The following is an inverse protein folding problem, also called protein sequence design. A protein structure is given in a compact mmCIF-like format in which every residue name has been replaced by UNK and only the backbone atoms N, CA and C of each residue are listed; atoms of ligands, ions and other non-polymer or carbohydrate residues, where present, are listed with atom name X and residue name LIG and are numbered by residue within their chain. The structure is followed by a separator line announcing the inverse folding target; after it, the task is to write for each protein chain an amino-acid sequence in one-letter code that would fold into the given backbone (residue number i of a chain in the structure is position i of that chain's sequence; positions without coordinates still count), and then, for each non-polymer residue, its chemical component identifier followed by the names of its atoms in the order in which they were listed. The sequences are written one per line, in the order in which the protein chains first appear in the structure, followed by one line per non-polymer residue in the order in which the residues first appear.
data_IF_917293134281
#
_entry.id   IF_917293134281
#
_cell.length_a   1.000
_cell.length_b   1.000
_cell.length_c   1.000
_cell.angle_alpha   90.00
_cell.angle_beta   90.00
_cell.angle_gamma   90.00
#
_symmetry.space_group_name_H-M   'P 1'
#
loop_
_entity.id
_entity.type
_entity.pdbx_description
1 polymer ?
#
# COMPACT_ATOMS: atom_id res chain seq x y z
N UNK A 1 1.34 -1.92 -6.59
CA UNK A 1 -0.21 -1.43 -5.33
C UNK A 1 -0.01 -0.48 -4.49
N UNK A 2 -0.73 0.73 -4.17
CA UNK A 2 -0.28 1.97 -3.57
C UNK A 2 -1.61 2.10 -2.76
N UNK A 3 -1.58 2.36 -1.46
CA UNK A 3 -2.33 3.04 0.06
C UNK A 3 -1.87 4.22 -0.27
N UNK A 4 -3.12 4.58 -0.13
CA UNK A 4 -3.17 6.35 -0.08
C UNK A 4 -3.97 6.73 1.36
N UNK A 5 -3.19 7.71 1.85
CA UNK A 5 -4.30 8.28 3.33
C UNK A 5 -4.20 10.10 3.35
N UNK A 6 -4.98 10.46 3.01
CA UNK A 6 -5.34 11.72 2.89
C UNK A 6 -5.54 12.23 4.35
N UNK A 7 -3.88 12.73 4.82
CA UNK A 7 -4.25 13.23 6.40
C UNK A 7 -5.58 14.23 7.06
N UNK A 8 -5.84 14.95 6.05
CA UNK A 8 -7.15 15.97 6.81
C UNK A 8 -8.16 14.95 7.61
N UNK A 9 -8.88 13.62 6.78
CA UNK A 9 -9.89 13.26 6.50
C UNK A 9 -9.67 12.51 7.54
N UNK A 10 -8.84 11.90 8.39
CA UNK A 10 -8.16 10.56 9.09
C UNK A 10 -9.12 10.63 10.44
N UNK A 11 -10.27 10.02 10.98
CA UNK A 11 -10.97 10.36 12.20
C UNK A 11 -9.82 10.21 13.48
N UNK A 12 -9.93 11.19 14.38
CA UNK A 12 -9.13 11.09 15.62
C UNK A 12 -7.46 11.22 15.48
N UNK A 13 -7.22 11.88 14.62
CA UNK A 13 -5.94 12.35 14.54
C UNK A 13 -4.54 12.35 15.45
N UNK A 14 -5.48 12.91 16.40
CA UNK A 14 -4.54 12.48 17.91
C UNK A 14 -3.68 11.14 18.25
N UNK A 15 -4.64 10.42 18.26
CA UNK A 15 -4.30 9.03 18.69
C UNK A 15 -3.66 8.55 17.34
N UNK A 16 -3.34 8.80 16.12
CA UNK A 16 -2.14 8.68 15.14
C UNK A 16 -0.97 9.39 15.57
N UNK A 17 -0.96 10.41 16.23
CA UNK A 17 0.05 11.28 16.60
C UNK A 17 0.66 11.24 17.70
N UNK A 18 -0.33 10.54 18.55
CA UNK A 18 0.47 10.08 19.72
C UNK A 18 1.13 8.44 19.78
N UNK A 19 0.74 8.00 18.83
CA UNK A 19 1.20 6.63 18.98
C UNK A 19 2.19 7.02 17.50
N UNK A 20 3.77 6.58 17.66
CA UNK A 20 4.29 6.87 16.93
C UNK A 20 4.25 5.89 16.07
N UNK A 21 4.80 5.50 14.50
CA UNK A 21 4.09 5.19 13.60
C UNK A 21 3.19 4.33 13.20
N UNK A 22 2.57 4.53 14.01
CA UNK A 22 0.57 3.30 14.21
C UNK A 22 -0.24 3.86 12.34
N UNK A 23 -0.07 4.46 12.02
CA UNK A 23 -0.73 5.23 10.67
C UNK A 23 0.35 4.23 9.63
N UNK A 24 1.47 4.44 9.81
CA UNK A 24 2.36 3.01 9.29
C UNK A 24 2.13 2.18 9.09
N UNK A 25 2.14 1.40 10.29
CA UNK A 25 1.57 0.13 10.35
C UNK A 25 0.45 -0.12 9.98
N UNK A 26 -0.60 0.63 9.83
CA UNK A 26 -2.12 0.12 9.86
C UNK A 26 -2.00 -0.04 8.30
N UNK A 27 -1.40 1.04 7.54
CA UNK A 27 -1.56 1.39 5.96
C UNK A 27 -0.65 0.43 5.57
N UNK A 28 0.65 -0.28 5.98
CA UNK A 28 1.30 -1.49 6.02
C UNK A 28 0.32 -2.47 6.02
N UNK A 29 -0.32 -3.10 7.02
CA UNK A 29 -1.45 -3.91 7.10
C UNK A 29 -2.05 -4.00 5.81
N UNK A 30 -2.63 -2.97 5.18
CA UNK A 30 -3.24 -2.76 3.87
C UNK A 30 -2.94 -3.02 2.66
N UNK A 31 -1.39 -2.79 2.63
CA UNK A 31 -0.50 -2.79 1.55
C UNK A 31 -0.09 -4.77 1.30
N UNK A 32 0.16 -4.93 2.51
CA UNK A 32 0.05 -6.67 3.22
C UNK A 32 -1.19 -7.52 2.45
N UNK A 33 -1.92 -7.30 2.78
CA UNK A 33 -3.33 -7.70 2.52
C UNK A 33 -3.29 -7.66 0.72
N UNK A 34 -3.40 -6.98 0.08
CA UNK A 34 -3.58 -6.74 -1.17
C UNK A 34 -2.53 -7.24 -1.93
N UNK A 35 -1.00 -7.17 -1.64
CA UNK A 35 0.12 -7.85 -1.96
C UNK A 35 0.25 -9.62 -1.30
N UNK A 36 -0.29 -10.05 -0.44
CA UNK A 36 -0.56 -11.18 -0.46
C UNK A 36 -1.96 -12.11 -1.68
N UNK A 37 -3.09 -11.23 -1.83
CA UNK A 37 -3.63 -11.12 -2.69
C UNK A 37 -3.00 -11.43 -4.17
N UNK A 38 -2.50 -10.57 -4.25
CA UNK A 38 -1.81 -10.71 -5.66
C UNK A 38 -1.12 -12.17 -5.92
N UNK A 39 -0.10 -12.07 -4.66
CA UNK A 39 0.77 -13.42 -4.62
C UNK A 39 -0.32 -14.81 -5.15
N UNK A 40 -1.38 -14.95 -3.90
CA UNK A 40 -2.31 -15.69 -4.48
C UNK A 40 -2.80 -16.11 -6.01
N UNK A 41 -3.32 -14.65 -6.25
CA UNK A 41 -4.16 -14.46 -7.67
C UNK A 41 -3.20 -14.74 -8.67
N UNK A 42 -1.94 -14.81 -8.78
CA UNK A 42 -0.85 -14.65 -9.69
C UNK A 42 0.28 -16.07 -9.47
N UNK A 43 -0.16 -16.71 -8.40
CA UNK A 43 0.59 -18.01 -8.52
C UNK A 43 0.25 -18.97 -9.63
N UNK A 44 1.17 -19.48 -9.90
CA UNK A 44 1.60 -20.51 -11.15
C UNK A 44 2.01 -21.64 -10.49
N UNK A 45 1.07 -23.09 -10.31
CA UNK A 45 1.82 -24.41 -10.24
C UNK A 45 2.82 -24.91 -10.96
N UNK A 46 4.06 -25.39 -10.30
CA UNK A 46 5.30 -25.57 -10.45
C UNK A 46 6.11 -24.64 -10.28
N UNK A 47 6.08 -23.43 -10.09
CA UNK A 47 6.78 -22.30 -10.13
C UNK A 47 6.95 -21.70 -8.35
N UNK A 48 8.11 -22.13 -7.79
CA UNK A 48 8.28 -21.82 -6.22
C UNK A 48 6.63 -21.98 -5.60
N UNK A 49 6.94 -21.29 -4.60
CA UNK A 49 6.25 -22.25 -3.70
C UNK A 49 4.74 -21.05 -3.20
N UNK A 50 5.07 -19.46 -4.26
CA UNK A 50 3.65 -18.50 -4.14
C UNK A 50 3.85 -17.77 -3.00
N UNK A 51 4.95 -17.89 -2.41
CA UNK A 51 5.51 -16.89 -1.62
C UNK A 51 6.34 -15.86 -1.34
N UNK A 52 6.11 -14.55 -1.15
CA UNK A 52 6.81 -13.05 -1.58
C UNK A 52 7.74 -13.32 -0.24
N UNK A 53 9.01 -12.13 -1.07
CA UNK A 53 10.03 -11.57 -0.28
C UNK A 53 9.45 -10.17 0.08
N UNK A 54 9.54 -9.68 1.57
CA UNK A 54 9.08 -9.04 1.27
C UNK A 54 10.41 -7.72 2.64
N UNK A 55 10.58 -6.82 1.55
CA UNK A 55 12.07 -6.34 1.71
C UNK A 55 11.16 -4.68 2.01
N UNK A 56 11.97 -3.68 2.98
CA UNK A 56 11.25 -2.74 3.53
C UNK A 56 12.07 -1.45 2.87
N UNK A 57 11.84 -0.26 2.49
CA UNK A 57 13.27 0.57 2.58
C UNK A 57 13.48 1.26 3.79
N UNK A 58 14.68 1.20 4.12
CA UNK A 58 15.29 1.71 5.35
C UNK A 58 14.74 2.91 5.40
N UNK A 59 14.27 3.33 7.11
CA UNK A 59 13.84 4.21 7.80
C UNK A 59 14.74 5.05 8.95
N UNK A 60 15.01 5.37 8.90
CA UNK A 60 15.44 5.84 10.80
C UNK A 60 14.61 6.40 11.87
N UNK A 61 13.64 6.28 11.41
CA UNK A 61 12.39 6.49 12.56
C UNK A 61 12.03 4.95 12.77
N UNK A 62 12.22 3.95 11.94
CA UNK A 62 11.27 2.51 12.38
C UNK A 62 12.28 1.50 12.74
N UNK A 63 11.50 0.58 13.87
CA UNK A 63 12.28 -0.50 14.25
C UNK A 63 11.78 -1.51 13.42
N UNK A 64 12.52 -2.20 12.56
CA UNK A 64 11.86 -3.43 12.05
C UNK A 64 11.94 -4.88 12.94
N UNK A 65 12.24 -5.00 13.80
CA UNK A 65 11.97 -5.91 15.14
C UNK A 65 10.60 -5.47 15.25
N UNK A 66 9.80 -4.05 15.91
CA UNK A 66 8.89 -3.64 15.95
C UNK A 66 7.94 -4.44 14.72
N UNK A 67 7.91 -3.67 13.27
CA UNK A 67 7.60 -3.89 11.38
C UNK A 67 7.23 -5.76 12.00
N UNK A 68 8.24 -6.53 12.24
CA UNK A 68 7.75 -8.26 12.20
C UNK A 68 7.15 -8.36 13.92
N UNK A 69 7.26 -8.05 14.89
CA UNK A 69 6.16 -8.06 15.83
C UNK A 69 4.66 -7.64 15.05
N UNK A 70 4.65 -6.17 15.23
CA UNK A 70 3.25 -6.04 14.72
C UNK A 70 3.15 -7.09 13.52
N UNK A 71 3.33 -7.37 12.34
CA UNK A 71 3.08 -8.30 11.36
C UNK A 71 2.96 -9.81 11.79
N UNK A 72 3.50 -10.69 12.92
CA UNK A 72 2.80 -11.39 13.67
C UNK A 72 2.11 -10.91 14.63
N UNK A 73 1.60 -10.42 14.87
CA UNK A 73 0.48 -9.90 16.08
C UNK A 73 -0.53 -9.94 15.16
N UNK A 74 -0.23 -9.28 13.98
CA UNK A 74 -1.68 -9.65 13.08
C UNK A 74 -1.80 -10.95 12.46
N UNK A 75 -0.93 -11.67 12.75
CA UNK A 75 -1.11 -13.25 12.16
C UNK A 75 -2.27 -13.81 13.46
N UNK A 76 -1.19 -13.80 14.94
CA UNK A 76 -2.19 -14.24 15.59
C UNK A 76 -3.35 -14.06 15.79
N UNK A 77 -3.94 -11.95 15.52
CA UNK A 77 -5.13 -11.79 15.26
C UNK A 77 -6.00 -12.40 14.53
N UNK A 78 -5.57 -12.70 13.23
CA UNK A 78 -6.42 -12.97 12.06
C UNK A 78 -7.16 -14.88 12.37
N UNK A 79 -6.03 -15.22 13.30
CA UNK A 79 -6.64 -17.01 13.95
C UNK A 79 -7.56 -16.59 14.72
N UNK A 80 -8.08 -15.69 14.94
CA UNK A 80 -9.37 -15.06 16.11
C UNK A 80 -10.87 -14.84 15.98
N UNK A 81 -11.01 -14.53 14.65
CA UNK A 81 -11.66 -14.23 13.37
C UNK A 81 -11.87 -12.72 13.46
N UNK A 82 -10.71 -11.99 13.37
CA UNK A 82 -10.68 -10.30 13.48
C UNK A 82 -10.89 -9.95 11.61
N UNK A 83 -11.31 -9.34 11.75
CA UNK A 83 -11.15 -8.64 10.02
C UNK A 83 -9.46 -8.51 9.45
N UNK A 84 -8.93 -9.17 9.47
CA UNK A 84 -7.33 -9.23 8.73
C UNK A 84 -7.72 -10.27 7.87
N UNK A 85 -7.38 -9.80 6.45
CA UNK A 85 -7.95 -10.65 5.62
C UNK A 85 -6.39 -11.18 4.78
N UNK A 86 -5.37 -10.90 5.09
CA UNK A 86 -3.80 -11.46 4.61
C UNK A 86 -4.22 -12.77 4.47
N UNK A 87 -3.69 -12.88 3.06
CA UNK A 87 -3.54 -14.74 2.65
C UNK A 87 -2.07 -14.69 2.80
N UNK A 88 -2.15 -15.69 4.18
CA UNK A 88 -1.36 -16.05 5.00
C UNK A 88 0.39 -16.69 4.05
N UNK A 89 -0.33 -18.08 3.37
CA UNK A 89 0.45 -19.04 2.66
C UNK A 89 1.54 -17.70 1.74
N UNK A 90 1.11 -16.74 1.59
CA UNK A 90 2.06 -16.22 1.01
C UNK A 90 2.98 -15.00 1.71
N UNK A 91 3.00 -15.65 3.23
CA UNK A 91 3.73 -14.22 3.93
C UNK A 91 4.44 -14.99 4.82
N UNK A 92 6.21 -15.41 4.71
CA UNK A 92 6.91 -15.38 5.32
C UNK A 92 7.59 -14.60 6.56
N UNK A 93 6.93 -14.83 7.77
CA UNK A 93 7.07 -13.68 7.92
C UNK A 93 8.79 -12.98 8.92
N UNK A 94 9.50 -14.37 8.89
CA UNK A 94 10.69 -14.53 9.27
C UNK A 94 11.68 -14.27 8.10
N UNK A 95 11.29 -13.91 6.94
CA UNK A 95 12.06 -13.52 5.63
C UNK A 95 11.78 -11.85 5.75
N UNK A 96 11.11 -10.97 6.88
CA UNK A 96 10.98 -9.93 6.39
C UNK A 96 12.32 -8.91 7.22
N UNK A 97 12.78 -8.23 5.79
CA UNK A 97 14.10 -7.32 5.91
C UNK A 97 13.87 -6.04 5.65
N UNK A 98 14.69 -4.86 6.25
CA UNK A 98 14.82 -3.39 5.69
C UNK A 98 16.17 -3.60 5.20
N UNK A 99 16.30 -2.80 4.06
CA UNK A 99 17.82 -2.40 3.15
C UNK A 99 17.75 -1.13 2.47
N UNK A 100 18.92 -0.32 3.16
CA UNK A 100 18.90 0.80 2.11
C UNK A 100 18.30 1.15 0.97
N UNK A 101 17.91 2.16 1.12
CA UNK A 101 16.96 2.60 -0.42
C UNK A 101 18.27 2.82 -2.00
N UNK A 102 19.27 2.79 -1.73
CA UNK A 102 20.32 3.38 -2.55
C UNK A 102 20.86 1.85 -2.85
N UNK A 103 20.52 0.64 -2.13
CA UNK A 103 21.30 -0.62 -2.32
C UNK A 103 20.35 -1.87 -3.03
N UNK A 104 19.32 -1.72 -3.56
CA UNK A 104 18.21 -2.49 -4.16
C UNK A 104 17.26 -1.60 -5.55
N UNK A 105 17.73 -2.34 -6.28
CA UNK A 105 16.90 -1.63 -7.87
C UNK A 105 15.46 -1.15 -7.58
N UNK A 106 14.77 -2.54 -6.95
CA UNK A 106 13.56 -2.75 -6.60
C UNK A 106 13.05 -1.93 -5.86
N UNK A 107 13.82 -1.10 -4.47
CA UNK A 107 13.49 -0.37 -3.90
C UNK A 107 13.05 1.17 -4.50
N UNK A 108 13.86 1.54 -5.29
CA UNK A 108 14.06 2.51 -6.66
C UNK A 108 12.69 2.40 -6.78
N UNK A 109 11.97 1.54 -7.37
CA UNK A 109 11.19 1.11 -8.57
C UNK A 109 9.78 1.48 -7.48
N UNK A 110 9.51 1.43 -6.21
CA UNK A 110 8.79 0.98 -5.05
C UNK A 110 8.36 2.59 -5.27
N UNK A 111 9.64 3.38 -4.57
CA UNK A 111 9.54 4.76 -4.57
C UNK A 111 9.26 6.01 -5.98
N UNK A 112 9.61 5.35 -6.68
CA UNK A 112 9.51 5.58 -8.32
C UNK A 112 7.53 6.23 -8.24
N UNK A 113 7.13 4.13 -8.32
CA UNK A 113 5.61 4.15 -8.10
C UNK A 113 4.93 5.13 -7.09
N UNK A 114 5.15 5.25 -6.27
CA UNK A 114 4.69 6.27 -4.82
C UNK A 114 4.66 7.60 -5.17
N UNK A 115 5.90 7.90 -5.11
CA UNK A 115 6.27 9.26 -6.12
C UNK A 115 5.00 9.49 -7.15
N UNK A 116 5.19 8.78 -8.00
CA UNK A 116 4.01 9.11 -9.41
C UNK A 116 2.76 9.21 -8.67
N UNK A 117 2.62 8.33 -8.21
CA UNK A 117 0.83 8.33 -7.43
C UNK A 117 0.49 9.49 -6.84
N UNK A 118 1.79 10.15 -5.81
CA UNK A 118 1.98 11.17 -5.32
C UNK A 118 1.44 12.71 -6.30
N UNK A 119 2.49 12.49 -6.86
CA UNK A 119 2.00 13.61 -8.31
C UNK A 119 0.97 13.59 -8.62
N UNK A 120 0.39 12.38 -9.28
CA UNK A 120 -0.30 11.91 -9.85
C UNK A 120 -1.87 13.17 -9.32
N UNK A 121 -1.88 12.85 -8.07
CA UNK A 121 -2.85 13.00 -7.01
C UNK A 121 -2.76 14.36 -6.65
N UNK A 122 -1.96 14.79 -6.31
CA UNK A 122 -1.67 15.84 -5.50
C UNK A 122 -1.52 17.11 -6.21
N UNK A 123 -2.21 18.50 -6.05
CA UNK A 123 -2.40 19.79 -6.76
C UNK A 123 -1.38 20.43 -6.20
N UNK A 124 -0.04 20.69 -7.57
CA UNK A 124 1.04 21.36 -7.34
C UNK A 124 0.64 22.84 -7.00
N UNK A 125 1.42 23.72 -6.82
CA UNK A 125 1.28 25.28 -5.91
C UNK A 125 0.47 25.75 -7.30
N UNK A 126 0.43 25.45 -8.06
CA UNK A 126 -0.29 26.05 -9.43
C UNK A 126 -1.48 25.53 -9.60
N UNK A 127 -2.14 24.63 -8.50
CA UNK A 127 -3.43 24.08 -8.65
C UNK A 127 -4.06 22.93 -9.81
N UNK A 128 -2.22 22.56 -10.17
CA UNK A 128 -2.43 21.29 -11.18
C UNK A 128 -2.22 20.24 -10.54
N UNK A 129 -2.47 19.06 -11.22
CA UNK A 129 -1.95 17.97 -10.89
C UNK A 129 -1.54 17.32 -12.32
N UNK A 130 -0.65 16.36 -11.93
CA UNK A 130 -0.17 15.43 -13.59
C UNK A 130 -0.73 14.06 -13.65
N UNK A 131 -2.27 13.77 -13.78
CA UNK A 131 -2.50 12.89 -14.22
C UNK A 131 -2.00 11.67 -15.37
N UNK A 132 -0.99 12.03 -16.03
CA UNK A 132 -0.73 11.09 -16.78
C UNK A 132 0.60 10.22 -16.31
N UNK A 133 0.91 9.98 -15.05
CA UNK A 133 1.35 9.04 -14.59
C UNK A 133 0.51 7.66 -13.76
N UNK A 134 -0.95 8.44 -13.58
CA UNK A 134 -1.73 7.58 -13.09
C UNK A 134 -2.02 6.48 -14.61
N UNK A 135 -2.34 7.17 -15.24
CA UNK A 135 -2.39 6.82 -17.04
C UNK A 135 -1.88 5.74 -16.89
N UNK A 136 -0.13 5.67 -17.12
CA UNK A 136 0.85 4.87 -17.01
C UNK A 136 0.86 3.52 -15.59
N UNK A 137 0.47 4.11 -14.66
CA UNK A 137 0.56 3.06 -13.90
C UNK A 137 -0.81 1.70 -13.98
N UNK A 138 -1.65 2.66 -14.40
CA UNK A 138 -3.04 2.08 -14.59
C UNK A 138 -3.20 0.38 -14.77
N UNK A 139 -1.91 0.21 -15.99
CA UNK A 139 -1.86 -1.02 -17.01
C UNK A 139 -0.96 -2.18 -15.93
N UNK A 140 -0.15 -1.19 -14.56
CA UNK A 140 0.41 -2.26 -13.93
C UNK A 140 -0.24 -2.39 -12.51
N UNK A 141 -1.39 -1.75 -12.55
CA UNK A 141 -1.70 -1.97 -11.10
C UNK A 141 -2.78 -3.18 -10.89
N UNK A 142 -2.66 -4.05 -9.96
CA UNK A 142 -3.38 -5.13 -9.43
C UNK A 142 -4.73 -5.08 -9.80
N UNK A 143 -5.22 -5.58 -10.49
CA UNK A 143 -6.65 -5.86 -10.78
C UNK A 143 -7.27 -6.90 -10.65
N UNK A 144 -8.64 -7.29 -10.04
CA UNK A 144 -9.35 -8.48 -9.84
C UNK A 144 -10.42 -7.71 -9.58
N UNK A 145 -11.67 -9.31 -10.24
CA UNK A 145 -12.85 -9.25 -10.89
C UNK A 145 -12.76 -7.65 -11.29
N UNK A 146 -12.01 -7.55 -12.53
CA UNK A 146 -12.30 -6.14 -13.03
C UNK A 146 -12.33 -4.90 -12.27
N UNK A 147 -11.70 -4.92 -11.28
CA UNK A 147 -11.81 -3.64 -10.31
C UNK A 147 -10.00 -3.25 -9.72
N UNK A 148 -9.53 -2.54 -10.36
CA UNK A 148 -8.55 -1.55 -9.57
C UNK A 148 -8.46 -1.26 -8.12
N UNK A 149 -10.01 -0.54 -8.17
CA UNK A 149 -10.36 -0.07 -6.85
C UNK A 149 -10.29 -0.91 -5.87
N UNK A 150 -9.51 -0.63 -4.38
CA UNK A 150 -9.20 -1.58 -3.39
C UNK A 150 -8.47 -2.90 -3.36
N UNK A 151 -7.88 -2.92 -4.54
CA UNK A 151 -6.62 -4.01 -4.94
C UNK A 151 -5.26 -3.44 -5.24
N UNK A 152 -5.32 -2.58 -7.04
CA UNK A 152 -3.91 -1.66 -7.20
C UNK A 152 -4.00 -0.33 -6.62
N UNK A 153 -4.74 0.11 -6.10
CA UNK A 153 -4.75 1.38 -5.75
C UNK A 153 -6.07 1.35 -4.32
N UNK A 154 -6.07 1.42 -3.08
CA UNK A 154 -6.78 2.03 -2.04
C UNK A 154 -6.43 3.19 -1.62
N UNK A 155 -7.61 3.94 -1.13
CA UNK A 155 -7.56 5.09 -0.36
C UNK A 155 -8.24 4.68 1.11
N UNK A 156 -7.75 5.09 1.79
CA UNK A 156 -8.05 4.97 3.49
C UNK A 156 -9.54 5.25 3.66
N UNK A 157 -9.77 6.45 2.77
CA UNK A 157 -10.95 7.04 3.55
C UNK A 157 -11.76 6.83 2.02
N UNK A 158 -13.00 6.96 2.25
CA UNK A 158 -14.10 6.54 0.66
C UNK A 158 -13.93 7.06 -0.67
N UNK A 159 -13.15 6.83 -1.57
CA UNK A 159 -12.65 7.39 -2.86
C UNK A 159 -13.81 8.19 -3.53
N UNK A 160 -15.38 8.08 -3.20
CA UNK A 160 -16.27 8.92 -3.87
C UNK A 160 -16.52 10.31 -2.69
N UNK A 161 -16.51 10.19 -1.64
CA UNK A 161 -16.40 11.19 -0.97
C UNK A 161 -14.97 12.03 -0.78
N UNK A 162 -13.57 11.53 -1.55
CA UNK A 162 -12.76 12.21 -1.89
C UNK A 162 -12.55 13.03 -2.98
N UNK A 163 -13.80 12.50 -3.69
CA UNK A 163 -13.95 12.98 -5.27
C UNK A 163 -14.48 14.13 -5.59
N UNK A 164 -15.54 14.24 -4.23
CA UNK A 164 -16.83 15.34 -4.21
C UNK A 164 -15.93 16.54 -3.85
N UNK A 165 -14.63 16.14 -2.65
CA UNK A 165 -14.02 17.20 -2.00
C UNK A 165 -12.49 17.65 -3.23
N UNK A 166 -12.37 16.60 -3.92
CA UNK A 166 -10.96 17.07 -4.35
C UNK A 166 -11.56 16.55 -6.25
N UNK A 167 -12.43 17.20 -7.14
CA UNK A 167 -13.02 17.03 -8.25
C UNK A 167 -11.52 16.53 -9.49
N UNK A 168 -10.33 17.25 -9.00
CA UNK A 168 -9.28 16.90 -9.69
C UNK A 168 -9.23 15.17 -10.33
N UNK A 169 -9.29 14.66 -8.88
CA UNK A 169 -8.56 13.00 -8.75
C UNK A 169 -10.02 12.52 -10.00
N UNK A 170 -10.90 13.16 -10.61
CA UNK A 170 -11.39 12.56 -11.97
C UNK A 170 -10.28 12.08 -12.87
N UNK A 171 -10.00 13.31 -13.14
CA UNK A 171 -8.45 13.27 -14.10
C UNK A 171 -7.66 11.97 -13.87
N UNK A 172 -7.21 12.06 -12.67
CA UNK A 172 -6.14 10.64 -12.35
C UNK A 172 -6.73 9.37 -12.42
N UNK A 173 -7.80 9.20 -12.44
CA UNK A 173 -8.69 7.89 -12.07
C UNK A 173 -9.17 7.64 -13.29
N UNK A 174 -9.22 8.12 -14.23
CA UNK A 174 -10.39 7.89 -15.53
C UNK A 174 -9.99 6.22 -16.31
N UNK A 175 -11.03 5.89 -16.19
CA UNK A 175 -10.68 4.39 -16.25
C UNK A 175 -10.16 3.15 -15.37
N UNK A 176 -9.85 3.50 -14.61
CA UNK A 176 -9.21 2.85 -13.53
C UNK A 176 -10.26 1.36 -12.92
#
# INVERSE_FOLDING_TARGET
MSIISYKPDIPNPEHYQANKCLLYRYLTRLLLERVSWLCRDKKIDGQGDGSVDLIFSDRASMSYVDLRNYIELLRKQSLLNTNIQIHWPAVVTEKIRAVAHNQMSGLQIADAVATSVFYGIRLSRLGISDPSYMVLLRELAYQHKKSRFGYGVKFLSNFQDLKKQMPHLNAAFENW
#
